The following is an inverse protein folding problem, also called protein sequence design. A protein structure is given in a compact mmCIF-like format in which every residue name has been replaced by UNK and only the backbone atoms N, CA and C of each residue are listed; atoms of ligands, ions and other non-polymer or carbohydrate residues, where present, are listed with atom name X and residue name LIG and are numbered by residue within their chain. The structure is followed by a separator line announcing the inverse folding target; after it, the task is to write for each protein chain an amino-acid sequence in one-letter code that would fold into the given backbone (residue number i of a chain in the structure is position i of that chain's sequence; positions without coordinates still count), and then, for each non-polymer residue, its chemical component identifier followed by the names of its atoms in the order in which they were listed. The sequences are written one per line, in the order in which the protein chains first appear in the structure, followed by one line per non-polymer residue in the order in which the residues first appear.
data_IF_143943630572
#
_entry.id   IF_143943630572
#
_cell.length_a   1.000
_cell.length_b   1.000
_cell.length_c   1.000
_cell.angle_alpha   90.00
_cell.angle_beta   90.00
_cell.angle_gamma   90.00
#
_symmetry.space_group_name_H-M   'P 1'
#
loop_
_entity.id
_entity.type
_entity.pdbx_description
1 polymer ?
#
# COMPACT_ATOMS: atom_id res chain seq x y z
N UNK A 1 -1.82 -0.19 12.18
CA UNK A 1 -2.89 -0.83 12.31
C UNK A 1 -3.81 0.23 12.93
N UNK A 2 -4.32 -0.11 14.34
CA UNK A 2 -4.67 0.27 15.24
C UNK A 2 -5.38 1.65 14.61
N UNK A 3 -4.76 2.35 14.34
CA UNK A 3 -5.31 3.98 13.94
C UNK A 3 -6.17 4.23 12.72
N UNK A 4 -5.55 3.41 11.51
CA UNK A 4 -5.95 3.20 10.26
C UNK A 4 -7.58 2.40 10.29
N UNK A 5 -7.34 1.19 10.62
CA UNK A 5 -8.51 0.54 11.05
C UNK A 5 -9.66 1.05 12.07
N UNK A 6 -9.91 2.00 12.64
CA UNK A 6 -10.35 2.63 13.78
C UNK A 6 -10.75 3.53 12.74
N UNK A 7 -10.17 4.80 11.67
CA UNK A 7 -10.80 5.64 10.82
C UNK A 7 -11.68 4.47 10.09
N UNK A 8 -11.26 3.64 9.17
CA UNK A 8 -11.96 3.00 8.29
C UNK A 8 -13.26 2.25 8.80
N UNK A 9 -12.80 1.91 9.98
CA UNK A 9 -14.72 1.56 10.82
C UNK A 9 -15.45 2.74 11.00
N UNK A 10 -15.02 3.61 11.14
CA UNK A 10 -15.97 5.32 11.59
C UNK A 10 -16.49 6.15 9.85
N UNK A 11 -15.19 6.02 8.80
CA UNK A 11 -15.28 6.38 7.89
C UNK A 11 -15.37 5.70 6.62
N UNK A 12 -15.24 4.51 6.60
CA UNK A 12 -15.33 3.57 5.80
C UNK A 12 -16.46 3.61 3.99
N UNK A 13 -17.65 3.84 5.05
CA UNK A 13 -18.76 3.94 4.61
C UNK A 13 -18.86 5.51 3.21
N UNK A 14 -17.89 6.03 3.60
CA UNK A 14 -17.75 7.55 2.66
C UNK A 14 -16.29 7.55 1.65
N UNK A 15 -16.27 6.10 1.56
CA UNK A 15 -15.05 5.55 0.68
C UNK A 15 -15.35 6.00 -0.87
N UNK A 16 -14.78 6.99 -1.53
CA UNK A 16 -15.30 7.17 -3.00
C UNK A 16 -14.20 6.22 -3.60
N UNK A 17 -14.97 5.17 -4.46
CA UNK A 17 -14.41 4.14 -5.30
C UNK A 17 -13.65 4.50 -6.24
N UNK A 18 -12.98 4.18 -6.97
CA UNK A 18 -11.89 4.86 -8.00
C UNK A 18 -11.36 6.03 -8.24
N UNK A 19 -11.21 7.06 -6.88
CA UNK A 19 -10.41 8.35 -6.60
C UNK A 19 -9.80 8.49 -7.36
N UNK A 20 -9.28 7.94 -7.65
CA UNK A 20 -7.70 8.16 -8.79
C UNK A 20 -8.13 8.65 -9.98
N UNK A 21 -9.57 8.25 -10.46
CA UNK A 21 -10.62 8.13 -11.81
C UNK A 21 -10.88 10.11 -12.04
N UNK A 22 -11.55 10.12 -11.06
CA UNK A 22 -12.52 11.40 -10.96
C UNK A 22 -10.76 12.62 -10.64
N UNK A 23 -9.83 12.28 -10.30
CA UNK A 23 -8.71 13.18 -10.31
C UNK A 23 -7.93 12.84 -11.80
N UNK A 24 -7.72 12.22 -12.75
CA UNK A 24 -8.00 12.02 -13.72
C UNK A 24 -8.72 12.89 -14.76
N UNK A 25 -10.08 12.41 -15.04
CA UNK A 25 -11.09 13.36 -15.35
C UNK A 25 -10.86 14.91 -15.16
N UNK A 26 -10.11 15.33 -13.07
CA UNK A 26 -10.22 16.81 -13.77
C UNK A 26 -8.84 17.48 -14.40
N UNK A 27 -7.83 16.01 -14.26
CA UNK A 27 -6.30 16.90 -14.93
C UNK A 27 -6.94 16.77 -16.88
N UNK A 28 -7.76 15.96 -17.35
CA UNK A 28 -8.01 16.15 -18.67
C UNK A 28 -8.94 17.27 -18.80
N UNK A 29 -10.19 17.60 -18.36
CA UNK A 29 -10.74 18.79 -18.20
C UNK A 29 -9.58 20.15 -18.56
N UNK A 30 -8.55 20.36 -17.23
CA UNK A 30 -7.19 21.32 -16.88
C UNK A 30 -6.45 20.66 -18.42
N UNK A 31 -6.37 19.42 -19.02
CA UNK A 31 -5.40 19.89 -20.36
C UNK A 31 -6.31 20.94 -21.77
N UNK A 32 -7.85 19.91 -21.62
CA UNK A 32 -8.49 21.05 -22.51
C UNK A 32 -8.41 22.53 -22.23
N UNK A 33 -8.55 22.86 -21.15
CA UNK A 33 -8.57 24.28 -20.73
C UNK A 33 -7.19 25.01 -21.06
N UNK A 34 -6.23 24.31 -20.68
CA UNK A 34 -4.56 24.99 -21.07
C UNK A 34 -4.38 24.72 -22.64
N UNK A 35 -5.23 23.62 -23.35
CA UNK A 35 -5.06 24.06 -24.95
C UNK A 35 -5.86 24.80 -25.69
N UNK A 36 -6.70 25.25 -24.97
CA UNK A 36 -7.95 26.34 -25.66
C UNK A 36 -7.32 27.19 -24.84
N UNK A 37 -7.04 27.92 -23.72
CA UNK A 37 -6.65 28.90 -23.42
C UNK A 37 -5.13 28.72 -22.57
N UNK A 38 -3.91 29.05 -22.98
CA UNK A 38 -2.68 28.56 -22.46
C UNK A 38 -2.54 29.37 -21.26
N UNK A 39 -2.71 30.96 -21.46
CA UNK A 39 -2.75 31.71 -19.85
C UNK A 39 -3.50 31.67 -18.76
N UNK A 40 -4.57 30.29 -19.01
CA UNK A 40 -5.44 29.64 -17.63
C UNK A 40 -4.61 28.82 -16.79
N UNK A 41 -3.90 28.42 -17.20
CA UNK A 41 -2.82 27.70 -16.84
C UNK A 41 -2.21 28.02 -15.65
N UNK A 42 -1.30 29.42 -15.61
CA UNK A 42 -0.96 30.61 -14.48
C UNK A 42 -1.92 30.99 -13.87
N UNK A 43 -3.70 30.66 -13.81
CA UNK A 43 -4.53 31.18 -12.62
C UNK A 43 -4.96 29.81 -11.70
N UNK A 44 -4.42 28.61 -12.64
CA UNK A 44 -4.72 27.65 -11.77
C UNK A 44 -3.48 26.44 -11.40
N UNK A 45 -2.26 27.16 -11.65
CA UNK A 45 -0.93 26.38 -11.29
C UNK A 45 -1.12 27.13 -9.40
N UNK A 46 -0.02 26.51 -8.64
CA UNK A 46 -0.19 26.92 -7.33
C UNK A 46 0.92 27.79 -7.05
N UNK A 47 0.41 28.51 -6.28
CA UNK A 47 1.15 29.72 -5.87
C UNK A 47 0.60 30.33 -4.49
N UNK A 48 1.86 30.07 -3.89
CA UNK A 48 1.88 30.47 -2.09
C UNK A 48 1.43 31.65 -1.55
N UNK A 49 2.20 32.90 -2.76
CA UNK A 49 2.21 33.97 -2.60
C UNK A 49 0.26 34.34 -3.14
N UNK A 50 -0.27 34.46 -3.88
CA UNK A 50 -0.80 34.32 -4.79
C UNK A 50 -2.28 34.40 -3.52
N UNK A 51 -2.06 32.67 -2.47
CA UNK A 51 -2.94 32.14 -2.22
C UNK A 51 -3.05 33.30 -0.33
N UNK A 52 -1.92 33.53 -0.28
CA UNK A 52 -2.17 34.18 1.22
C UNK A 52 -2.91 35.69 0.53
N UNK A 53 -2.59 35.82 -0.81
CA UNK A 53 -3.41 37.42 -1.59
C UNK A 53 -4.89 37.14 -1.49
N UNK A 54 -5.45 35.95 -0.50
CA UNK A 54 -6.55 35.44 -0.97
C UNK A 54 -7.32 35.09 -2.02
N UNK A 55 -6.67 34.30 -3.01
CA UNK A 55 -6.57 33.37 -4.08
C UNK A 55 -6.63 32.09 -3.57
N UNK A 56 -7.40 31.38 -2.52
CA UNK A 56 -7.57 30.02 -2.12
C UNK A 56 -8.13 29.22 -2.68
N UNK A 57 -8.65 29.40 -4.18
CA UNK A 57 -9.09 28.29 -5.01
C UNK A 57 -7.99 27.51 -5.61
N UNK A 58 -6.77 28.28 -5.53
CA UNK A 58 -5.18 27.65 -6.12
C UNK A 58 -4.57 26.48 -5.15
N UNK A 59 -5.55 26.40 -3.81
CA UNK A 59 -5.14 25.30 -2.55
C UNK A 59 -5.91 23.84 -3.70
N UNK A 60 -6.93 24.18 -4.28
CA UNK A 60 -7.73 23.07 -5.43
C UNK A 60 -7.23 22.80 -6.73
N UNK A 61 -7.20 24.32 -7.80
CA UNK A 61 -7.23 23.95 -8.53
C UNK A 61 -6.05 23.61 -9.51
N UNK A 62 -5.11 23.14 -8.22
CA UNK A 62 -3.64 22.95 -8.66
C UNK A 62 -3.72 21.46 -9.47
N UNK A 63 -4.82 20.94 -8.77
CA UNK A 63 -5.21 19.40 -9.45
C UNK A 63 -5.94 19.42 -10.61
N UNK A 64 -6.01 20.17 -11.24
CA UNK A 64 -6.73 20.18 -12.61
C UNK A 64 -5.21 20.89 -13.41
N UNK A 65 -4.00 21.16 -13.28
CA UNK A 65 -3.01 21.12 -13.80
C UNK A 65 -2.52 20.15 -14.21
N UNK A 66 -2.31 19.92 -15.62
CA UNK A 66 -2.03 18.34 -16.32
C UNK A 66 -0.61 18.40 -15.76
N UNK A 67 0.13 17.43 -15.97
CA UNK A 67 1.62 16.99 -15.61
C UNK A 67 2.14 16.79 -17.25
N UNK A 68 1.25 17.18 -18.32
CA UNK A 68 1.91 17.39 -19.30
C UNK A 68 1.15 17.76 -20.75
N UNK A 69 1.36 18.68 -21.50
CA UNK A 69 0.81 19.64 -22.27
C UNK A 69 0.14 18.61 -23.78
N UNK A 70 0.90 17.13 -23.70
CA UNK A 70 1.17 16.50 -25.05
C UNK A 70 -0.26 15.89 -24.73
N UNK A 71 -1.31 15.82 -25.85
CA UNK A 71 -2.72 14.63 -25.25
C UNK A 71 -2.12 13.39 -25.61
N UNK A 72 -1.39 12.81 -26.27
CA UNK A 72 -0.69 11.71 -26.67
C UNK A 72 -0.02 11.09 -25.02
N UNK A 73 0.66 11.69 -24.78
CA UNK A 73 1.30 11.85 -23.34
C UNK A 73 0.47 11.36 -22.57
N UNK A 74 -0.29 12.52 -22.14
CA UNK A 74 -2.08 12.53 -21.40
C UNK A 74 -2.25 11.03 -21.41
N UNK A 75 -2.68 10.72 -22.35
CA UNK A 75 -3.63 9.31 -22.36
C UNK A 75 -2.90 8.48 -22.10
N UNK A 76 -1.55 8.07 -22.80
CA UNK A 76 -0.51 7.09 -22.04
C UNK A 76 0.03 7.25 -20.44
N UNK A 77 -0.26 8.11 -19.62
CA UNK A 77 -0.25 8.50 -18.15
C UNK A 77 -0.94 8.19 -17.29
N UNK A 78 -2.40 8.67 -18.47
CA UNK A 78 -3.80 8.44 -17.61
C UNK A 78 -4.22 7.06 -17.41
N UNK A 79 -4.02 5.97 -18.58
CA UNK A 79 -4.21 4.69 -18.21
C UNK A 79 -3.33 4.16 -17.64
N UNK A 80 -2.24 4.46 -17.51
CA UNK A 80 -1.08 3.77 -16.68
C UNK A 80 -1.41 4.08 -15.17
N UNK A 81 -1.63 5.07 -14.47
CA UNK A 81 -1.86 5.51 -13.52
C UNK A 81 -3.55 4.92 -12.92
N UNK A 82 -4.02 5.10 -14.09
CA UNK A 82 -5.53 4.16 -13.24
C UNK A 82 -5.45 2.87 -13.44
N UNK A 83 -4.49 1.92 -14.46
CA UNK A 83 -4.46 0.79 -13.91
C UNK A 83 -3.92 0.25 -12.67
N UNK A 84 -2.33 1.09 -12.47
CA UNK A 84 -1.97 1.21 -11.22
C UNK A 84 -2.53 1.18 -9.76
N UNK A 85 -3.62 2.33 -9.86
CA UNK A 85 -5.04 2.52 -8.88
C UNK A 85 -5.76 1.72 -8.53
N UNK A 86 -6.14 0.87 -9.83
CA UNK A 86 -7.42 0.04 -9.87
C UNK A 86 -6.27 -1.24 -9.16
N UNK A 87 -5.39 -1.64 -9.58
CA UNK A 87 -4.91 -2.50 -8.70
C UNK A 87 -4.51 -2.62 -7.22
N UNK A 88 -3.90 -1.51 -7.11
CA UNK A 88 -3.75 -1.44 -5.71
C UNK A 88 -5.34 -1.13 -4.84
N UNK A 89 -5.93 -0.59 -5.42
CA UNK A 89 -7.52 -0.46 -4.52
C UNK A 89 -8.14 -1.70 -4.31
N UNK A 90 -7.94 -3.20 -5.50
CA UNK A 90 -8.37 -4.14 -4.90
C UNK A 90 -7.56 -5.03 -4.10
N UNK A 91 -6.50 -4.53 -3.50
CA UNK A 91 -6.22 -5.21 -2.60
C UNK A 91 -5.78 -4.39 -0.94
N UNK A 92 -5.76 -3.13 -1.21
CA UNK A 92 -6.03 -2.07 0.06
C UNK A 92 -7.56 -1.74 0.47
N UNK A 93 -8.37 -1.67 -0.86
CA UNK A 93 -9.46 -1.59 -0.55
C UNK A 93 -9.82 0.04 -0.65
N UNK A 94 -11.08 0.47 -1.12
CA UNK A 94 -11.23 1.75 -1.29
C UNK A 94 -10.80 2.84 -0.69
N UNK A 95 -11.13 2.95 1.00
CA UNK A 95 -11.31 3.32 1.82
C UNK A 95 -9.13 3.90 2.25
N UNK A 96 -8.59 3.14 1.84
CA UNK A 96 -6.78 3.25 2.34
C UNK A 96 -6.48 3.72 1.27
N UNK A 97 -7.10 3.18 -0.01
CA UNK A 97 -7.10 4.51 -1.41
C UNK A 97 -6.63 5.70 -1.29
N UNK A 98 -7.83 5.96 -0.89
CA UNK A 98 -8.34 7.60 -0.55
C UNK A 98 -7.78 8.07 0.54
N UNK A 99 -7.40 7.53 1.18
CA UNK A 99 -6.42 8.00 2.58
C UNK A 99 -5.24 7.81 1.98
N UNK A 100 -4.74 7.32 1.12
CA UNK A 100 -3.53 7.58 0.61
C UNK A 100 -3.30 8.56 -0.15
N UNK A 101 -3.83 9.20 -0.83
CA UNK A 101 -4.37 10.25 -2.18
C UNK A 101 -4.50 11.61 -1.16
N UNK A 102 -5.05 11.21 -0.43
CA UNK A 102 -5.62 12.73 0.35
C UNK A 102 -4.18 12.87 1.34
N UNK A 103 -3.95 11.95 1.89
CA UNK A 103 -2.69 11.97 2.83
C UNK A 103 -0.96 12.77 1.36
N UNK A 104 -0.88 12.17 0.44
CA UNK A 104 -0.68 12.70 -0.64
C UNK A 104 -0.37 13.74 -1.27
N UNK A 105 -1.67 14.46 -1.30
CA UNK A 105 -2.12 15.32 -1.82
C UNK A 105 -2.07 16.94 -0.79
N UNK A 106 -2.13 16.38 0.78
CA UNK A 106 -2.07 16.93 1.65
C UNK A 106 -0.61 17.52 2.25
N UNK A 107 0.17 16.57 2.18
CA UNK A 107 1.79 16.58 1.88
C UNK A 107 2.12 17.33 1.20
N UNK A 108 2.31 17.16 -0.46
CA UNK A 108 2.43 18.41 -1.22
C UNK A 108 2.17 19.56 -1.00
N UNK A 109 0.97 20.06 -0.33
CA UNK A 109 0.72 21.04 0.29
C UNK A 109 1.24 21.82 1.12
N UNK A 110 1.54 20.92 1.98
CA UNK A 110 2.83 21.57 3.22
C UNK A 110 3.61 21.47 2.73
N UNK A 111 4.48 20.63 1.86
CA UNK A 111 5.44 20.39 1.71
C UNK A 111 6.06 22.18 0.38
N UNK A 112 4.89 22.57 -0.39
CA UNK A 112 4.80 23.91 -0.96
C UNK A 112 4.49 25.08 -0.42
N UNK A 113 4.01 24.71 1.17
CA UNK A 113 4.01 26.08 2.18
C UNK A 113 5.60 26.50 3.11
N UNK A 114 6.16 25.01 3.34
CA UNK A 114 7.89 24.77 3.83
C UNK A 114 8.51 25.54 2.80
N UNK A 115 8.10 25.27 1.49
CA UNK A 115 9.62 25.76 0.73
C UNK A 115 9.44 27.24 0.03
N UNK A 116 8.13 27.64 0.43
CA UNK A 116 7.79 29.50 0.22
C UNK A 116 8.25 30.28 1.53
N UNK A 117 7.96 29.55 2.88
CA UNK A 117 8.70 30.07 3.74
C UNK A 117 9.96 29.77 4.41
N UNK A 118 10.40 28.99 4.13
CA UNK A 118 11.70 28.50 4.54
C UNK A 118 12.66 29.42 3.10
N UNK A 119 11.94 29.50 1.91
CA UNK A 119 13.31 30.03 0.74
C UNK A 119 12.72 30.89 0.21
N UNK A 120 11.41 31.64 0.34
CA UNK A 120 10.71 32.27 -0.48
C UNK A 120 10.65 32.37 -1.78
N UNK A 121 10.43 31.01 -2.11
CA UNK A 121 10.53 30.48 -3.66
C UNK A 121 8.98 29.79 -4.11
N UNK A 122 8.58 30.44 -5.40
CA UNK A 122 7.08 30.26 -5.46
C UNK A 122 7.61 28.67 -6.12
N UNK A 123 6.95 27.47 -6.46
CA UNK A 123 7.25 26.47 -6.84
C UNK A 123 5.98 25.91 -8.24
N UNK A 124 5.00 26.90 -8.10
CA UNK A 124 4.50 27.37 -9.28
C UNK A 124 4.11 25.79 -9.88
N UNK A 125 4.51 25.57 -11.28
CA UNK A 125 3.97 24.41 -11.96
C UNK A 125 4.49 22.89 -11.60
N UNK A 126 5.39 23.35 -10.78
CA UNK A 126 6.27 21.96 -9.71
C UNK A 126 5.64 21.50 -8.67
N UNK A 127 4.66 22.17 -8.31
CA UNK A 127 3.23 21.52 -7.42
C UNK A 127 2.17 21.29 -8.42
N UNK A 128 2.81 19.72 -8.15
CA UNK A 128 1.29 18.96 -9.15
C UNK A 128 1.06 17.71 -8.56
N UNK A 129 0.41 16.78 -9.08
CA UNK A 129 -0.18 15.57 -8.95
C UNK A 129 1.17 14.58 -9.39
N UNK A 130 2.42 14.95 -9.83
CA UNK A 130 3.39 14.28 -10.28
C UNK A 130 3.99 13.24 -9.01
N UNK A 131 3.64 13.93 -8.21
CA UNK A 131 4.88 13.70 -6.75
C UNK A 131 4.10 12.35 -5.99
N UNK A 132 2.56 12.52 -6.45
CA UNK A 132 1.82 11.68 -5.46
C UNK A 132 1.84 10.41 -6.64
N UNK A 133 1.57 10.65 -8.16
CA UNK A 133 1.43 9.91 -8.88
C UNK A 133 2.54 8.82 -9.31
N UNK A 134 3.95 9.59 -9.10
CA UNK A 134 5.49 8.56 -8.67
C UNK A 134 5.25 7.87 -7.59
N UNK A 135 4.83 8.06 -6.34
CA UNK A 135 4.74 7.83 -5.01
C UNK A 135 3.52 6.56 -4.91
N UNK A 136 2.45 5.88 -5.82
CA UNK A 136 1.67 5.36 -6.36
C UNK A 136 2.66 4.30 -7.15
N UNK A 137 3.41 4.65 -7.96
CA UNK A 137 4.14 3.96 -8.66
C UNK A 137 4.71 3.06 -7.62
N UNK A 138 5.69 3.55 -6.77
CA UNK A 138 6.47 3.03 -5.56
C UNK A 138 5.66 2.02 -4.70
N UNK A 139 4.37 2.34 -4.52
CA UNK A 139 3.46 1.80 -3.64
C UNK A 139 3.09 0.65 -4.36
N UNK A 140 3.01 0.41 -5.53
CA UNK A 140 2.75 -0.95 -6.55
C UNK A 140 3.91 -1.77 -6.47
N UNK A 141 5.26 -1.09 -6.66
CA UNK A 141 6.17 -1.84 -6.49
C UNK A 141 6.74 -2.85 -4.80
N UNK A 142 6.44 -2.27 -4.13
CA UNK A 142 6.38 -2.47 -2.99
C UNK A 142 5.71 -3.38 -2.45
N UNK A 143 4.37 -3.44 -3.15
CA UNK A 143 3.65 -4.40 -2.78
C UNK A 143 3.05 -5.85 -4.16
N UNK A 144 3.86 -5.41 -4.90
CA UNK A 144 3.97 -6.48 -5.98
C UNK A 144 5.39 -6.30 -6.89
N UNK A 145 6.13 -6.68 -6.15
CA UNK A 145 7.55 -6.37 -7.24
C UNK A 145 7.81 -7.26 -8.64
N UNK A 146 7.06 -8.37 -8.10
CA UNK A 146 7.18 -9.09 -9.40
C UNK A 146 6.14 -9.07 -10.53
N UNK A 147 4.78 -8.09 -10.40
CA UNK A 147 4.02 -7.68 -11.56
C UNK A 147 4.76 -7.19 -13.07
N UNK A 148 4.56 -7.63 -13.65
CA UNK A 148 4.50 -7.04 -15.15
C UNK A 148 3.74 -6.23 -15.67
N UNK A 149 4.07 -4.89 -16.34
CA UNK A 149 3.82 -4.14 -17.02
C UNK A 149 4.12 -4.17 -18.31
N UNK A 150 3.14 -4.21 -19.45
CA UNK A 150 3.53 -4.23 -20.59
C UNK A 150 3.60 -2.53 -21.28
N UNK A 151 4.78 -2.18 -21.29
CA UNK A 151 5.12 -0.69 -21.23
C UNK A 151 4.86 -1.06 -23.13
N UNK A 152 4.45 0.34 -23.40
CA UNK A 152 4.05 0.57 -24.34
C UNK A 152 3.34 -0.78 -25.46
N UNK A 153 2.52 -1.57 -24.22
CA UNK A 153 1.78 -2.56 -24.78
C UNK A 153 2.70 -3.76 -25.02
N UNK A 154 3.75 -3.77 -25.64
CA UNK A 154 4.69 -4.43 -26.10
C UNK A 154 5.97 -4.94 -25.48
N UNK A 155 6.42 -4.45 -24.23
CA UNK A 155 7.54 -4.82 -23.23
C UNK A 155 6.80 -4.66 -21.95
N UNK A 156 7.18 -6.30 -21.34
CA UNK A 156 7.28 -6.86 -20.34
C UNK A 156 7.90 -6.63 -19.14
N UNK A 157 7.98 -4.90 -18.24
CA UNK A 157 8.77 -4.96 -17.31
C UNK A 157 8.53 -4.85 -16.32
N UNK A 158 8.91 -5.46 -14.90
CA UNK A 158 8.66 -5.87 -13.72
C UNK A 158 8.76 -4.77 -13.27
N UNK A 159 7.45 -4.72 -11.94
CA UNK A 159 7.42 -3.28 -11.19
C UNK A 159 8.32 -2.55 -10.56
N UNK A 160 9.28 -3.83 -9.79
CA UNK A 160 10.83 -3.19 -9.29
C UNK A 160 11.68 -2.72 -10.10
N UNK A 161 11.73 -3.08 -11.22
CA UNK A 161 12.63 -1.95 -12.02
C UNK A 161 12.05 -0.54 -12.69
N UNK A 162 10.37 -0.20 -12.95
CA UNK A 162 9.60 0.70 -13.26
C UNK A 162 10.19 1.70 -12.02
N UNK A 163 10.08 1.10 -10.47
CA UNK A 163 10.29 1.56 -9.84
C UNK A 163 11.59 2.36 -9.49
N UNK A 164 12.89 1.57 -9.77
CA UNK A 164 14.08 1.67 -9.80
C UNK A 164 13.93 3.16 -10.60
N UNK A 165 13.91 2.70 -12.10
CA UNK A 165 13.58 3.57 -12.64
C UNK A 165 12.86 5.23 -12.44
N UNK A 166 12.10 4.68 -11.98
CA UNK A 166 11.43 6.26 -11.71
C UNK A 166 12.67 7.01 -10.15
N UNK A 167 13.08 6.66 -9.15
CA UNK A 167 14.05 6.71 -8.39
C UNK A 167 15.44 7.27 -8.95
N UNK A 168 15.76 6.99 -10.50
CA UNK A 168 16.49 7.54 -11.29
C UNK A 168 16.08 8.57 -11.69
N UNK A 169 14.94 9.02 -12.43
CA UNK A 169 14.27 10.36 -12.97
C UNK A 169 14.45 11.59 -11.93
N UNK A 170 13.93 10.64 -10.44
CA UNK A 170 13.66 12.07 -9.70
C UNK A 170 15.20 12.31 -9.49
N UNK A 171 16.69 11.71 -9.70
CA UNK A 171 17.88 11.92 -8.85
C UNK A 171 18.27 12.85 -10.31
N UNK A 172 18.13 12.53 -11.53
CA UNK A 172 17.94 12.88 -13.10
C UNK A 172 17.57 14.68 -12.78
N UNK A 173 16.19 14.94 -12.62
CA UNK A 173 15.15 16.01 -12.33
C UNK A 173 16.41 17.11 -11.41
N UNK A 174 16.31 16.66 -10.31
CA UNK A 174 17.29 16.70 -9.40
C UNK A 174 18.45 17.65 -9.43
N UNK A 175 19.51 16.86 -10.54
CA UNK A 175 20.50 17.03 -10.77
C UNK A 175 20.70 18.32 -11.93
N UNK A 176 19.42 18.59 -13.07
CA UNK A 176 18.97 19.16 -13.94
C UNK A 176 19.06 20.71 -13.30
N UNK A 177 18.05 20.49 -12.57
CA UNK A 177 17.56 21.65 -11.26
C UNK A 177 18.81 22.41 -11.01
N UNK A 178 19.45 22.05 -9.98
CA UNK A 178 21.27 21.96 -9.38
C UNK A 178 22.22 22.45 -10.32
N UNK A 179 22.20 21.86 -11.32
CA UNK A 179 23.16 22.06 -12.62
C UNK A 179 22.47 23.79 -12.90
N UNK A 180 21.25 23.88 -13.37
CA UNK A 180 20.69 25.16 -14.10
C UNK A 180 20.50 26.38 -13.33
N UNK A 181 20.23 26.25 -11.48
CA UNK A 181 20.08 27.11 -10.80
C UNK A 181 20.80 26.69 -9.51
N UNK A 182 21.44 25.76 -9.19
CA UNK A 182 22.23 25.65 -8.23
C UNK A 182 21.67 24.91 -6.98
N UNK A 183 22.23 24.72 -6.10
CA UNK A 183 21.30 23.79 -4.69
C UNK A 183 20.56 25.21 -4.18
N UNK A 184 20.86 26.31 -3.66
CA UNK A 184 20.18 27.01 -2.76
C UNK A 184 19.30 28.32 -4.22
N UNK A 185 17.76 28.81 -4.04
CA UNK A 185 17.19 27.84 -3.20
C UNK A 185 16.16 26.88 -3.71
N UNK A 186 16.08 26.74 -5.10
CA UNK A 186 15.65 25.74 -6.02
C UNK A 186 15.51 23.82 -5.82
N UNK A 187 17.01 23.47 -5.52
CA UNK A 187 17.42 22.10 -5.42
C UNK A 187 16.78 21.50 -4.03
N UNK A 188 17.07 22.63 -2.99
CA UNK A 188 16.89 22.13 -1.97
C UNK A 188 14.95 22.34 -1.75
N UNK A 189 14.26 23.48 -2.43
CA UNK A 189 12.61 23.34 -2.66
C UNK A 189 12.39 21.71 -3.38
N UNK A 190 13.12 21.48 -4.39
CA UNK A 190 12.97 20.02 -5.16
C UNK A 190 12.95 19.00 -4.37
N UNK A 191 13.52 18.83 -2.92
CA UNK A 191 14.39 18.00 -2.48
C UNK A 191 13.13 17.59 -1.59
N UNK A 192 12.89 19.02 -0.88
CA UNK A 192 11.68 18.49 0.51
C UNK A 192 10.76 17.99 -0.49
N UNK A 193 10.31 18.43 -1.65
CA UNK A 193 9.03 18.08 -2.56
C UNK A 193 9.03 16.41 -2.83
N UNK A 194 10.09 15.76 -2.80
CA UNK A 194 10.40 14.76 -3.16
C UNK A 194 10.24 13.92 -1.79
N UNK A 195 11.13 14.40 -0.49
CA UNK A 195 11.43 13.91 0.69
C UNK A 195 9.41 13.68 0.99
N UNK A 196 8.50 14.74 1.21
CA UNK A 196 7.03 14.49 0.81
C UNK A 196 6.44 13.17 0.78
N UNK A 197 7.25 12.84 -0.99
CA UNK A 197 6.21 11.97 -1.85
C UNK A 197 6.66 10.79 -1.02
N UNK A 198 7.93 10.38 -0.51
CA UNK A 198 8.47 9.47 -0.03
C UNK A 198 7.87 8.96 1.77
N UNK A 199 8.14 10.22 1.85
CA UNK A 199 7.41 10.11 3.49
C UNK A 199 5.95 9.41 3.05
N UNK A 200 4.76 9.80 2.34
CA UNK A 200 3.54 9.67 2.36
C UNK A 200 3.88 7.82 1.87
N UNK A 201 4.55 7.63 1.28
CA UNK A 201 4.86 6.31 0.56
C UNK A 201 5.12 5.41 2.24
N UNK A 202 6.33 5.59 2.62
CA UNK A 202 7.11 5.26 3.57
C UNK A 202 5.75 4.73 4.60
N UNK A 203 4.77 5.91 5.01
CA UNK A 203 4.42 6.16 6.50
C UNK A 203 2.98 5.15 5.98
N UNK A 204 2.54 4.94 4.76
CA UNK A 204 1.54 4.00 4.23
C UNK A 204 1.72 2.51 3.84
N UNK A 205 3.12 2.51 3.42
CA UNK A 205 3.65 1.04 3.46
C UNK A 205 4.12 0.27 4.63
N UNK A 206 4.67 1.34 5.41
CA UNK A 206 4.28 0.77 7.20
C UNK A 206 3.72 0.00 7.72
N UNK A 207 2.76 1.42 7.13
CA UNK A 207 0.96 1.21 7.87
C UNK A 207 0.24 0.08 7.49
N UNK A 208 0.78 -0.37 6.39
CA UNK A 208 -0.39 -1.31 5.31
C UNK A 208 0.47 -3.07 5.71
N UNK A 209 1.73 -2.96 5.73
CA UNK A 209 2.02 -3.99 6.39
C UNK A 209 1.85 -4.53 7.51
N UNK A 210 1.67 -5.93 7.38
CA UNK A 210 1.67 -6.43 8.81
C UNK A 210 3.07 -6.64 9.76
N UNK A 211 3.54 -5.74 10.45
CA UNK A 211 4.64 -5.84 11.14
C UNK A 211 4.76 -7.10 12.14
N UNK A 212 3.79 -7.77 12.55
CA UNK A 212 3.71 -8.65 13.30
C UNK A 212 4.32 -9.81 12.50
N UNK A 213 4.51 -9.58 11.04
CA UNK A 213 5.41 -10.77 10.43
C UNK A 213 7.05 -10.80 10.56
N UNK A 214 7.09 -9.55 11.15
CA UNK A 214 8.63 -9.02 11.86
C UNK A 214 8.85 -8.86 13.05
N UNK A 215 7.62 -8.92 13.95
CA UNK A 215 7.57 -8.75 15.32
C UNK A 215 8.98 -10.01 15.82
N UNK A 216 10.35 -9.98 16.73
CA UNK A 216 10.91 -10.50 16.83
C UNK A 216 10.27 -11.93 17.52
N UNK A 217 9.47 -11.59 18.66
CA UNK A 217 8.66 -12.69 19.31
C UNK A 217 7.77 -13.42 18.32
N UNK A 218 7.22 -13.17 17.65
CA UNK A 218 6.67 -13.93 16.30
C UNK A 218 7.43 -14.92 15.41
N UNK A 219 8.30 -14.17 14.97
CA UNK A 219 9.34 -14.76 14.01
C UNK A 219 9.92 -15.79 15.41
N UNK A 220 10.10 -15.85 16.55
CA UNK A 220 10.68 -16.42 17.16
C UNK A 220 9.94 -17.67 17.65
N UNK A 221 8.28 -17.51 17.66
CA UNK A 221 7.50 -18.29 18.24
C UNK A 221 7.17 -19.15 16.98
N UNK A 222 7.37 -18.84 15.46
CA UNK A 222 7.38 -19.59 13.82
C UNK A 222 8.26 -20.78 14.26
N UNK A 223 9.91 -20.28 14.24
CA UNK A 223 10.79 -21.14 14.65
C UNK A 223 11.02 -22.12 15.49
N UNK A 224 10.64 -21.51 17.06
CA UNK A 224 10.32 -22.53 17.26
C UNK A 224 8.90 -23.48 17.09
N UNK A 225 8.07 -23.78 16.54
CA UNK A 225 7.30 -24.31 16.20
C UNK A 225 7.64 -24.90 15.17
N UNK A 226 8.53 -24.45 14.29
CA UNK A 226 9.13 -25.13 13.33
C UNK A 226 9.97 -26.26 13.38
N UNK A 227 10.88 -26.41 14.58
CA UNK A 227 11.91 -26.75 15.13
C UNK A 227 11.09 -27.94 15.79
N UNK A 228 9.87 -27.41 16.36
CA UNK A 228 8.87 -28.97 17.13
C UNK A 228 8.39 -29.69 16.18
N UNK A 229 7.93 -29.06 14.94
CA UNK A 229 7.67 -30.19 14.13
C UNK A 229 8.33 -30.96 13.43
N UNK A 230 9.61 -30.48 12.98
CA UNK A 230 10.81 -31.06 12.68
C UNK A 230 11.51 -32.45 13.53
N UNK A 231 11.21 -31.67 14.63
CA UNK A 231 12.24 -33.38 15.96
C UNK A 231 10.96 -34.19 16.07
N UNK A 232 9.69 -33.51 15.79
CA UNK A 232 8.51 -34.35 15.24
C UNK A 232 8.36 -35.83 14.37
N UNK A 233 8.99 -35.39 13.53
CA UNK A 233 9.12 -35.75 12.05
C UNK A 233 10.24 -36.91 12.62
N UNK A 234 11.41 -36.29 12.58
CA UNK A 234 12.39 -36.85 12.75
C UNK A 234 12.55 -38.17 14.37
N UNK A 235 11.49 -37.58 15.32
CA UNK A 235 11.14 -38.93 16.20
C UNK A 235 10.97 -40.20 15.88
N UNK A 236 9.82 -39.93 14.57
CA UNK A 236 9.36 -41.08 14.07
C UNK A 236 8.03 -41.27 15.07
N UNK A 237 7.48 -40.72 15.69
CA UNK A 237 6.10 -40.36 16.48
C UNK A 237 5.03 -39.93 15.30
N UNK A 238 3.93 -40.72 15.98
CA UNK A 238 3.02 -40.96 14.92
C UNK A 238 2.09 -39.24 15.31
N UNK A 239 1.52 -38.82 14.83
CA UNK A 239 1.14 -37.29 14.83
C UNK A 239 -0.03 -37.59 15.51
N UNK A 240 -0.99 -38.85 14.63
CA UNK A 240 -2.82 -39.00 15.45
C UNK A 240 -2.51 -40.66 15.57
N UNK A 241 -3.55 -40.81 17.02
CA UNK A 241 -3.37 -42.07 17.70
C UNK A 241 -4.79 -42.27 17.90
N UNK A 242 -6.06 -43.36 17.26
CA UNK A 242 -6.57 -43.77 18.14
C UNK A 242 -6.75 -44.28 19.18
N UNK A 243 -7.58 -43.42 20.11
CA UNK A 243 -7.36 -43.82 21.89
C UNK A 243 -8.08 -45.28 22.30
N UNK A 244 -8.74 -45.83 21.34
CA UNK A 244 -9.59 -47.07 21.64
C UNK A 244 -8.41 -48.10 21.17
N UNK A 245 -8.37 -48.22 19.94
CA UNK A 245 -7.73 -49.66 19.29
C UNK A 245 -6.03 -49.13 18.72
N UNK A 246 -5.47 -48.01 19.04
CA UNK A 246 -4.14 -47.76 19.16
C UNK A 246 -3.81 -47.56 17.52
N UNK A 247 -4.41 -47.72 16.47
CA UNK A 247 -3.79 -47.60 15.21
C UNK A 247 -3.33 -46.21 15.20
N UNK A 248 -2.26 -46.12 14.42
CA UNK A 248 -1.71 -44.55 13.75
C UNK A 248 -1.67 -44.18 12.51
N UNK A 249 -1.86 -42.65 12.46
CA UNK A 249 -1.58 -42.17 11.18
C UNK A 249 -0.80 -42.66 10.26
N UNK A 250 0.50 -43.48 10.64
CA UNK A 250 1.34 -43.97 9.94
C UNK A 250 0.96 -45.31 9.27
N UNK A 251 0.56 -46.06 10.34
CA UNK A 251 -0.03 -47.31 9.92
C UNK A 251 -1.39 -47.76 9.40
N UNK A 252 -1.68 -46.38 8.95
CA UNK A 252 -2.96 -46.50 8.44
C UNK A 252 -2.99 -44.81 7.79
N UNK A 253 -2.04 -44.52 6.81
CA UNK A 253 -2.66 -43.37 6.35
C UNK A 253 -3.80 -43.23 5.25
N UNK A 254 -4.96 -43.38 5.36
CA UNK A 254 -5.85 -43.42 4.44
C UNK A 254 -7.14 -42.96 5.99
N UNK A 255 -6.52 -43.64 7.04
CA UNK A 255 -7.53 -43.50 7.80
C UNK A 255 -7.82 -42.17 9.01
N UNK A 256 -8.98 -41.23 8.66
CA UNK A 256 -8.72 -40.13 9.53
C UNK A 256 -9.01 -40.16 10.70
N UNK A 257 -8.99 -39.41 11.63
CA UNK A 257 -8.36 -39.46 13.28
C UNK A 257 -9.11 -37.95 13.26
N UNK A 258 -10.38 -38.08 14.59
CA UNK A 258 -10.75 -36.81 14.56
C UNK A 258 -11.07 -36.79 16.48
N UNK A 259 -10.80 -35.73 16.91
CA UNK A 259 -11.03 -35.63 18.32
C UNK A 259 -12.44 -35.44 18.57
N UNK A 260 -12.70 -35.85 19.70
CA UNK A 260 -14.08 -36.11 20.55
C UNK A 260 -14.34 -34.88 21.17
N UNK A 261 -15.49 -34.04 20.95
CA UNK A 261 -15.95 -32.63 21.64
C UNK A 261 -16.46 -33.26 22.47
N UNK A 262 -17.08 -34.52 22.79
CA UNK A 262 -17.63 -34.84 24.40
C UNK A 262 -16.85 -35.56 25.48
N UNK A 263 -15.62 -35.97 24.98
CA UNK A 263 -14.87 -36.30 25.99
C UNK A 263 -13.81 -35.29 26.78
N UNK A 264 -13.61 -35.12 27.68
CA UNK A 264 -12.73 -34.39 29.15
C UNK A 264 -11.37 -34.47 28.35
N UNK A 265 -10.63 -34.06 27.36
CA UNK A 265 -9.42 -33.55 26.95
C UNK A 265 -8.91 -34.12 25.64
N UNK A 266 -8.24 -33.89 25.42
CA UNK A 266 -7.65 -33.87 23.68
C UNK A 266 -7.52 -35.63 23.93
N UNK A 267 -8.71 -36.82 23.29
CA UNK A 267 -8.82 -37.49 22.66
C UNK A 267 -8.54 -37.81 21.49
N UNK A 268 -8.52 -38.67 20.26
CA UNK A 268 -8.42 -38.34 19.09
C UNK A 268 -8.93 -39.73 19.41
N UNK A 269 -10.13 -40.41 18.30
CA UNK A 269 -10.01 -41.47 17.28
C UNK A 269 -10.54 -41.70 15.90
N UNK A 270 -10.25 -43.29 15.36
CA UNK A 270 -10.18 -42.93 14.22
C UNK A 270 -11.87 -43.24 13.50
N UNK A 271 -11.85 -43.11 12.49
CA UNK A 271 -13.61 -42.99 11.73
C UNK A 271 -14.46 -43.91 12.51
N UNK A 272 -13.90 -45.82 12.21
CA UNK A 272 -14.49 -46.66 13.10
C UNK A 272 -14.94 -46.32 14.58
N UNK A 273 -14.13 -45.27 15.30
CA UNK A 273 -13.98 -45.41 17.39
C UNK A 273 -15.04 -44.43 17.03
N UNK A 274 -15.13 -42.86 16.41
CA UNK A 274 -15.27 -41.81 16.77
C UNK A 274 -16.99 -41.77 17.40
N UNK A 275 -17.39 -42.71 16.96
CA UNK A 275 -19.20 -42.71 16.91
C UNK A 275 -19.23 -44.71 18.04
N UNK A 276 -18.28 -45.01 18.06
CA UNK A 276 -18.80 -45.93 19.08
C UNK A 276 -17.80 -46.02 20.19
N UNK A 277 -17.16 -44.91 20.62
CA UNK A 277 -16.51 -45.11 22.19
C UNK A 277 -17.38 -44.49 22.98
N UNK A 278 -16.87 -45.30 24.27
CA UNK A 278 -17.52 -44.74 25.87
C UNK A 278 -17.07 -42.95 26.19
N UNK A 279 -17.20 -42.45 26.57
CA UNK A 279 -16.88 -40.89 26.51
C UNK A 279 -16.85 -40.71 27.48
N UNK A 280 -15.57 -40.46 27.37
CA UNK A 280 -14.19 -40.02 29.20
C UNK A 280 -14.70 -38.50 29.53
N UNK A 281 -15.18 -38.67 30.73
CA UNK A 281 -15.60 -37.72 31.49
C UNK A 281 -14.92 -37.94 32.83
N UNK A 282 -14.18 -36.38 32.91
CA UNK A 282 -13.23 -36.45 34.66
C UNK A 282 -14.42 -36.65 35.05
N UNK A 283 -13.99 -37.28 36.37
CA UNK A 283 -15.07 -38.06 37.59
C UNK A 283 -14.79 -35.65 38.02
N UNK A 284 -15.77 -35.27 38.45
CA UNK A 284 -15.44 -34.33 39.65
C UNK A 284 -15.32 -34.54 40.91
N UNK A 285 -13.81 -34.16 41.31
CA UNK A 285 -13.67 -34.51 42.41
C UNK A 285 -14.60 -33.76 43.90
N UNK A 286 -15.24 -34.77 44.48
CA UNK A 286 -16.44 -33.77 44.83
C UNK A 286 -15.42 -33.21 46.47
N UNK A 287 -14.96 -31.84 46.46
CA UNK A 287 -14.91 -30.92 47.41
C UNK A 287 -15.44 -31.81 48.32
N UNK A 288 -15.10 -32.49 49.71
CA UNK A 288 -15.22 -32.21 50.76
C UNK A 288 -14.75 -31.40 51.76
#
# INVERSE_FOLDING_TARGET
MKFLNKLERKFGRYAVPNLMLYIIILNAAGLLITIMYPQAQYYLCWSTSAILHGQIWRIVSFILVPYTTSPVNFLIFAFLYYSISQTLERVWGSFRMDMYIITGLLGTIVAAFLVYFMFGVEMGFQVSISYLSNSLFLALSATFPDVQFLLFFIIPVKAKWMALLSVVMYLYDLMQVVNSVGWMPYGFAMLIMIVFSLINFILYFLGTRDLQRINPKEVHRRRDFQKKMGEREQSGRPLHKCTVCGRTDKDFPDLEFRYCSKCDGAYEYCSEHLYTHKHIVAHSYDKQ
#
